data_IF_924810960377
#
_entry.id   IF_924810960377
#
_cell.length_a   1.000
_cell.length_b   1.000
_cell.length_c   1.000
_cell.angle_alpha   90.00
_cell.angle_beta   90.00
_cell.angle_gamma   90.00
#
_symmetry.space_group_name_H-M   'P 1'
#
loop_
_entity.id
_entity.type
_entity.pdbx_description
1 polymer ?
#
# COMPACT_ATOMS: atom_id res chain seq x y z
N UNK A 1 -2.08 7.79 7.62
CA UNK A 1 -0.30 7.78 6.94
C UNK A 1 0.54 6.65 8.20
N UNK A 2 0.41 4.80 7.92
CA UNK A 2 0.65 4.53 8.79
C UNK A 2 2.12 4.14 8.33
N UNK A 3 3.00 3.28 9.77
CA UNK A 3 4.06 2.59 8.98
C UNK A 3 4.17 0.99 9.14
N UNK A 4 4.40 0.39 8.59
CA UNK A 4 4.00 -1.02 8.62
C UNK A 4 5.02 -1.92 8.07
N UNK A 5 6.47 -2.75 9.10
CA UNK A 5 7.24 -3.68 8.64
C UNK A 5 7.19 -4.72 7.71
N UNK A 6 7.90 -4.81 7.19
CA UNK A 6 7.79 -5.87 6.15
C UNK A 6 7.23 -7.43 6.82
N UNK A 7 7.47 -7.66 7.97
CA UNK A 7 6.71 -8.53 8.59
C UNK A 7 5.42 -8.51 8.89
N UNK A 8 5.04 -7.68 9.13
CA UNK A 8 3.44 -7.38 9.68
C UNK A 8 2.57 -7.25 8.10
N UNK A 9 3.64 -6.49 7.08
CA UNK A 9 2.83 -6.62 5.98
C UNK A 9 2.61 -8.03 5.36
N UNK A 10 3.55 -9.01 5.51
CA UNK A 10 3.42 -10.52 4.81
C UNK A 10 2.26 -10.90 5.70
N UNK A 11 1.85 -10.63 7.12
CA UNK A 11 0.85 -11.50 7.33
C UNK A 11 -0.51 -10.59 7.50
N UNK A 12 -0.61 -9.71 7.05
CA UNK A 12 -1.38 -8.54 7.62
C UNK A 12 -2.46 -7.73 5.85
N UNK A 13 -1.43 -7.88 5.28
CA UNK A 13 -1.84 -7.89 3.86
C UNK A 13 -2.64 -7.33 3.55
N UNK A 14 -4.11 -7.97 3.70
CA UNK A 14 -5.66 -7.73 3.29
C UNK A 14 -5.98 -6.88 4.31
N UNK A 15 -5.58 -6.92 5.31
CA UNK A 15 -6.40 -5.96 6.54
C UNK A 15 -5.80 -4.65 5.91
N UNK A 16 -4.42 -4.69 5.63
CA UNK A 16 -3.45 -3.66 4.99
C UNK A 16 -4.65 -2.68 4.11
N UNK A 17 -4.88 -3.53 2.78
CA UNK A 17 -5.27 -3.31 1.81
C UNK A 17 -6.65 -2.97 1.85
N UNK A 18 -7.23 -3.49 2.88
CA UNK A 18 -9.04 -3.14 2.98
C UNK A 18 -8.95 -1.94 4.18
N UNK A 19 -7.58 -1.13 4.58
CA UNK A 19 -8.37 -0.51 5.37
C UNK A 19 -8.44 0.75 4.41
N UNK A 20 -8.21 1.00 3.38
CA UNK A 20 -7.97 2.26 2.27
C UNK A 20 -7.15 3.39 3.00
N UNK A 21 -6.19 2.94 3.76
CA UNK A 21 -4.92 3.94 4.24
C UNK A 21 -3.70 3.89 3.63
N UNK A 22 -3.04 4.94 3.19
CA UNK A 22 -1.47 4.93 2.53
C UNK A 22 -0.79 4.60 3.80
N UNK A 23 0.13 3.83 3.49
CA UNK A 23 0.97 2.89 4.16
C UNK A 23 2.33 2.85 3.97
N UNK A 24 3.47 3.11 4.53
CA UNK A 24 5.29 3.32 4.39
C UNK A 24 5.41 1.59 4.18
N UNK A 25 5.88 1.24 3.73
CA UNK A 25 6.36 -0.23 3.64
C UNK A 25 8.12 0.36 4.53
N UNK A 26 8.02 -0.69 5.87
CA UNK A 26 9.49 -0.24 6.28
C UNK A 26 10.62 -1.39 6.38
N UNK A 27 11.79 -1.77 5.88
CA UNK A 27 12.66 -2.84 6.16
C UNK A 27 13.64 -2.39 7.12
N UNK A 28 13.96 -3.19 8.19
CA UNK A 28 15.17 -3.11 9.18
C UNK A 28 14.87 -1.49 9.52
N UNK A 29 13.83 -0.96 10.09
CA UNK A 29 13.49 0.53 10.35
C UNK A 29 14.00 1.63 9.20
N UNK A 30 14.12 1.33 7.71
CA UNK A 30 14.36 2.11 6.36
C UNK A 30 12.85 1.94 5.77
N UNK A 31 12.17 3.03 5.43
CA UNK A 31 11.30 3.16 4.61
C UNK A 31 11.96 3.08 3.28
N UNK A 32 11.16 1.61 2.23
CA UNK A 32 11.37 0.89 0.91
C UNK A 32 10.19 1.42 0.08
N UNK A 33 9.25 1.32 0.98
CA UNK A 33 8.11 1.59 -0.84
C UNK A 33 6.84 2.12 0.19
N UNK A 34 6.01 3.04 -0.52
CA UNK A 34 4.65 3.11 -0.12
C UNK A 34 3.21 2.46 -0.96
N UNK A 35 2.44 2.13 0.03
CA UNK A 35 1.24 1.55 -0.83
C UNK A 35 0.41 2.86 -0.47
N UNK A 36 -0.39 3.69 -1.57
CA UNK A 36 -1.04 4.54 -1.49
C UNK A 36 -2.52 4.42 -2.18
N UNK A 37 -3.78 3.56 -1.53
CA UNK A 37 -5.09 3.37 -2.10
C UNK A 37 -5.64 4.55 -2.97
N UNK A 38 -5.47 4.31 -4.55
CA UNK A 38 -5.83 5.29 -5.62
C UNK A 38 -7.59 5.30 -5.04
N UNK A 39 -8.15 6.29 -4.61
CA UNK A 39 -9.81 6.60 -4.32
C UNK A 39 -10.00 6.53 -6.45
N UNK A 40 -11.10 5.09 -6.49
CA UNK A 40 -11.52 4.36 -7.26
C UNK A 40 -12.58 5.55 -8.14
N UNK A 41 -12.33 7.53 -8.05
CA UNK A 41 -13.61 8.21 -8.27
C UNK A 41 -13.51 8.52 -10.01
N UNK A 42 -12.95 7.39 -10.71
CA UNK A 42 -13.79 7.48 -12.21
C UNK A 42 -14.33 5.68 -12.88
N UNK A 43 -15.22 6.07 -12.55
CA UNK A 43 -16.64 5.50 -13.72
C UNK A 43 -16.55 3.92 -14.40
N UNK A 44 -15.70 2.97 -14.02
CA UNK A 44 -15.76 1.73 -14.18
C UNK A 44 -16.19 0.59 -13.08
N UNK A 45 -17.26 0.30 -13.42
CA UNK A 45 -17.85 -1.37 -12.73
C UNK A 45 -16.90 -2.48 -12.36
N UNK A 46 -15.54 -2.37 -12.74
CA UNK A 46 -14.72 -3.21 -13.29
C UNK A 46 -12.98 -2.82 -12.35
N UNK A 47 -13.00 -3.55 -11.17
CA UNK A 47 -11.63 -3.86 -10.64
C UNK A 47 -11.10 -2.33 -9.68
N UNK A 48 -10.63 -2.46 -8.43
CA UNK A 48 -9.73 -1.36 -8.21
C UNK A 48 -8.77 -1.42 -8.38
N UNK A 49 -7.99 -0.42 -8.99
CA UNK A 49 -6.32 -0.42 -9.40
C UNK A 49 -5.56 0.09 -8.26
N UNK A 50 -4.97 -0.78 -8.11
CA UNK A 50 -3.78 -0.81 -7.03
C UNK A 50 -2.15 -0.13 -7.89
N UNK A 51 -1.98 1.02 -7.66
CA UNK A 51 -0.49 1.48 -8.28
C UNK A 51 0.47 1.35 -6.85
N UNK A 52 1.77 0.34 -7.21
CA UNK A 52 2.94 0.78 -6.33
C UNK A 52 4.02 1.59 -7.17
N UNK A 53 3.96 2.89 -5.97
CA UNK A 53 4.68 3.63 -6.57
C UNK A 53 6.13 3.44 -6.28
N UNK A 54 6.95 2.11 -7.02
CA UNK A 54 8.07 2.31 -6.43
C UNK A 54 8.60 1.91 -8.07
N UNK A 55 9.26 3.14 -8.37
CA UNK A 55 10.68 2.76 -9.86
C UNK A 55 10.73 3.84 -9.37
N UNK A 56 12.72 3.68 -9.01
CA UNK A 56 14.10 4.65 -9.31
C UNK A 56 15.25 3.80 -8.83
N UNK A 57 15.96 3.16 -9.73
CA UNK A 57 17.14 2.57 -9.51
C UNK A 57 17.89 2.86 -8.89
#
# INVERSE_FOLDING_TARGET
MQNVGIKELKNQASAIVGADEAVIIEKYRRPMDMYVPLDGSQGSDKGRVYQLAGSSA
#
